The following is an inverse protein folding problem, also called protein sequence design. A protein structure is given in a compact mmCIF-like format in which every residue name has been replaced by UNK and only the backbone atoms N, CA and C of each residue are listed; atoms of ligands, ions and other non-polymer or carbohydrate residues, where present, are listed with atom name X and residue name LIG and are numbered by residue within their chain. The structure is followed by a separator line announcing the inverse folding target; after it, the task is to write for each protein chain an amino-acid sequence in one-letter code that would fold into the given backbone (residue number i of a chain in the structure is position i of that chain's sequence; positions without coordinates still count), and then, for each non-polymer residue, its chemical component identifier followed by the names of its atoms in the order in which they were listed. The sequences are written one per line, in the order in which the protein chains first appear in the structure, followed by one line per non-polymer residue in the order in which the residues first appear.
data_IF_309094997595
#
_entry.id   IF_309094997595
#
_cell.length_a   1.000
_cell.length_b   1.000
_cell.length_c   1.000
_cell.angle_alpha   90.00
_cell.angle_beta   90.00
_cell.angle_gamma   90.00
#
_symmetry.space_group_name_H-M   'P 1'
#
loop_
_entity.id
_entity.type
_entity.pdbx_description
1 polymer ?
#
# COMPACT_ATOMS: atom_id res chain seq x y z
N UNK A 1 6.23 1.66 -23.26
CA UNK A 1 5.02 1.16 -22.26
C UNK A 1 3.57 1.60 -22.72
N UNK A 2 2.96 1.20 -23.43
CA UNK A 2 1.32 1.17 -23.96
C UNK A 2 0.90 2.03 -22.44
N UNK A 3 0.20 2.94 -22.81
CA UNK A 3 -0.48 3.47 -21.36
C UNK A 3 -2.14 2.93 -21.47
N UNK A 4 -2.66 1.80 -20.59
CA UNK A 4 -3.63 1.25 -20.34
C UNK A 4 -4.63 2.47 -20.22
N UNK A 5 -5.81 2.34 -21.48
CA UNK A 5 -7.01 2.93 -21.94
C UNK A 5 -7.92 2.58 -20.39
N UNK A 6 -8.27 3.69 -19.63
CA UNK A 6 -8.59 3.43 -18.60
C UNK A 6 -10.38 4.02 -19.01
N UNK A 7 -10.17 4.81 -19.77
CA UNK A 7 -11.40 5.68 -20.40
C UNK A 7 -12.84 4.84 -20.52
N UNK A 8 -13.66 4.83 -19.49
CA UNK A 8 -15.23 3.96 -20.04
C UNK A 8 -16.24 4.69 -21.48
N UNK A 9 -16.54 4.00 -22.14
CA UNK A 9 -17.28 3.87 -23.33
C UNK A 9 -18.36 3.36 -23.57
N UNK A 10 -19.94 3.76 -24.06
CA UNK A 10 -21.22 2.87 -24.15
C UNK A 10 -20.68 1.73 -24.90
N UNK A 11 -19.62 1.49 -25.65
CA UNK A 11 -19.40 0.12 -26.56
C UNK A 11 -19.07 -0.83 -25.73
N UNK A 12 -18.20 -0.74 -24.21
CA UNK A 12 -17.38 -1.41 -23.56
C UNK A 12 -18.22 -2.48 -23.17
N UNK A 13 -18.08 -3.98 -23.12
CA UNK A 13 -18.26 -5.11 -22.49
C UNK A 13 -18.33 -4.79 -20.60
N UNK A 14 -18.92 -5.49 -20.24
CA UNK A 14 -18.70 -5.87 -19.07
C UNK A 14 -17.32 -6.14 -18.46
N UNK A 15 -16.22 -6.66 -19.27
CA UNK A 15 -15.25 -7.20 -19.21
C UNK A 15 -14.67 -6.10 -19.06
N UNK A 16 -14.57 -5.12 -20.63
CA UNK A 16 -14.03 -4.00 -20.62
C UNK A 16 -14.06 -3.13 -19.22
N UNK A 17 -15.03 -3.27 -18.98
CA UNK A 17 -15.41 -1.98 -17.94
C UNK A 17 -14.24 -2.48 -16.04
N UNK A 18 -14.77 -3.55 -16.19
CA UNK A 18 -14.15 -4.39 -15.13
C UNK A 18 -12.35 -4.48 -15.40
N UNK A 19 -11.90 -4.52 -16.24
CA UNK A 19 -10.49 -4.21 -16.87
C UNK A 19 -10.24 -3.17 -16.49
N UNK A 20 -11.02 -2.15 -16.61
CA UNK A 20 -10.07 -0.14 -16.77
C UNK A 20 -10.43 -0.26 -15.19
N UNK A 21 -11.86 -0.76 -14.67
CA UNK A 21 -11.90 0.43 -13.22
C UNK A 21 -11.02 -0.92 -12.48
N UNK A 22 -10.31 -1.53 -12.53
CA UNK A 22 -9.16 -2.67 -11.82
C UNK A 22 -7.77 -1.65 -12.35
N UNK A 23 -7.64 -1.23 -13.22
CA UNK A 23 -6.15 -0.39 -13.81
C UNK A 23 -6.17 0.75 -12.57
N UNK A 24 -7.62 1.32 -12.86
CA UNK A 24 -7.95 2.27 -11.96
C UNK A 24 -7.61 2.68 -10.34
N UNK A 25 -7.90 1.39 -10.18
CA UNK A 25 -7.91 0.93 -8.43
C UNK A 25 -6.46 0.42 -8.54
N UNK A 26 -5.87 -0.16 -8.84
CA UNK A 26 -4.23 -0.56 -8.93
C UNK A 26 -3.70 0.78 -8.83
N UNK A 27 -3.47 0.97 -9.48
CA UNK A 27 -2.59 2.61 -9.83
C UNK A 27 -2.93 3.77 -8.65
N UNK A 28 -4.29 3.47 -8.31
CA UNK A 28 -4.49 4.19 -7.01
C UNK A 28 -3.99 3.58 -6.10
N UNK A 29 -3.49 2.24 -5.94
CA UNK A 29 -3.11 1.35 -4.29
C UNK A 29 -1.38 1.91 -4.58
N UNK A 30 -0.55 1.53 -5.68
CA UNK A 30 0.82 2.06 -6.14
C UNK A 30 0.70 3.52 -5.36
N UNK A 31 0.17 4.28 -5.90
CA UNK A 31 0.45 5.84 -5.55
C UNK A 31 0.00 5.93 -3.93
N UNK A 32 -0.81 4.96 -3.39
CA UNK A 32 -1.28 4.92 -1.81
C UNK A 32 0.35 4.62 -1.03
N UNK A 33 0.70 3.24 -1.48
CA UNK A 33 1.70 2.54 -1.10
C UNK A 33 3.38 3.20 -1.38
N UNK A 34 3.38 4.15 -2.55
CA UNK A 34 4.50 5.22 -2.30
C UNK A 34 4.43 6.26 -1.70
N UNK A 35 3.33 6.99 -0.70
CA UNK A 35 2.71 7.78 0.29
C UNK A 35 3.23 7.02 2.02
N UNK A 36 2.72 5.61 1.50
CA UNK A 36 2.96 5.34 2.94
C UNK A 36 4.50 5.05 3.12
N UNK A 37 5.32 4.91 2.08
CA UNK A 37 6.57 4.63 2.17
C UNK A 37 7.55 5.86 2.23
N UNK A 38 7.10 7.27 1.64
CA UNK A 38 7.08 8.51 2.25
C UNK A 38 6.98 8.50 3.82
N UNK A 39 5.79 8.21 4.47
CA UNK A 39 5.66 8.39 5.77
C UNK A 39 5.86 7.42 6.72
N UNK A 40 6.54 6.44 6.30
CA UNK A 40 7.34 5.29 7.56
C UNK A 40 8.88 6.01 7.33
N UNK A 41 9.45 6.70 6.05
CA UNK A 41 10.32 7.16 6.18
C UNK A 41 10.39 8.67 7.15
N UNK A 42 9.39 9.09 7.26
CA UNK A 42 9.71 10.24 8.05
C UNK A 42 9.25 9.57 9.39
N UNK A 43 8.38 8.83 9.69
CA UNK A 43 8.30 8.29 10.96
C UNK A 43 9.48 7.62 11.97
N UNK A 44 10.31 6.41 10.83
CA UNK A 44 12.18 6.28 11.10
C UNK A 44 12.88 7.50 11.71
N UNK A 45 12.57 8.19 10.58
CA UNK A 45 13.76 9.44 10.62
C UNK A 45 13.71 10.51 11.73
N UNK A 46 12.32 10.57 12.16
CA UNK A 46 11.67 11.27 13.61
C UNK A 46 12.14 10.67 15.14
N UNK A 47 12.18 8.94 14.59
CA UNK A 47 12.42 8.54 15.84
C UNK A 47 13.70 8.10 16.21
N UNK A 48 14.21 7.98 15.24
CA UNK A 48 15.94 8.06 15.50
C UNK A 48 16.75 9.50 15.70
N UNK A 49 16.16 10.41 15.52
CA UNK A 49 16.17 11.82 16.14
C UNK A 49 16.09 12.20 17.38
N UNK A 50 14.54 11.34 17.96
CA UNK A 50 14.44 12.02 19.46
C UNK A 50 14.27 11.26 20.67
N UNK A 51 14.36 9.40 20.09
CA UNK A 51 14.30 8.36 21.11
C UNK A 51 15.49 7.47 20.99
N UNK A 52 17.04 8.08 20.65
CA UNK A 52 18.18 7.41 20.97
C UNK A 52 18.65 6.37 22.36
N UNK A 53 17.80 6.64 22.96
CA UNK A 53 18.13 5.70 24.36
C UNK A 53 17.80 4.82 25.15
N UNK A 54 15.99 4.80 24.70
CA UNK A 54 15.33 3.58 25.59
C UNK A 54 15.01 2.16 24.83
N UNK A 55 15.30 0.87 26.03
CA UNK A 55 15.49 0.05 25.25
C UNK A 55 14.29 -0.81 25.02
N UNK A 56 12.89 -0.05 25.62
CA UNK A 56 11.95 -0.47 24.86
C UNK A 56 11.08 0.21 23.85
N UNK A 57 11.69 1.13 23.33
CA UNK A 57 11.97 2.17 22.11
C UNK A 57 12.10 1.51 21.38
N UNK A 58 13.13 0.83 21.12
CA UNK A 58 13.85 -0.12 19.72
C UNK A 58 13.18 -0.90 18.99
N UNK A 59 12.03 -1.84 19.73
CA UNK A 59 11.32 -2.43 19.80
C UNK A 59 9.46 -2.20 18.32
N UNK A 60 9.70 -0.59 18.38
CA UNK A 60 9.13 0.26 18.07
C UNK A 60 9.30 0.48 16.58
N UNK A 61 10.96 0.70 16.75
CA UNK A 61 11.28 0.72 15.02
C UNK A 61 11.64 -0.18 14.60
N UNK A 62 11.92 -0.93 15.17
CA UNK A 62 12.08 -2.73 14.36
C UNK A 62 10.47 -2.97 13.59
N UNK A 63 9.46 -2.37 14.12
CA UNK A 63 8.57 -2.31 13.78
C UNK A 63 7.94 -1.88 12.37
N UNK A 64 8.83 -0.71 12.81
CA UNK A 64 8.04 0.24 11.25
C UNK A 64 9.07 0.13 10.22
N UNK A 65 10.39 -0.38 11.02
CA UNK A 65 11.40 -0.67 9.72
C UNK A 65 11.07 -2.38 8.90
N UNK A 66 10.72 -3.39 9.50
CA UNK A 66 9.95 -4.28 9.04
C UNK A 66 8.20 -3.76 7.99
N UNK A 67 7.74 -2.77 8.69
CA UNK A 67 6.48 -2.30 7.83
C UNK A 67 7.15 -1.59 6.49
N UNK A 68 8.35 -1.03 6.22
CA UNK A 68 8.58 -0.16 5.33
C UNK A 68 9.01 -1.50 4.33
N UNK A 69 9.43 -2.43 5.02
CA UNK A 69 9.88 -3.48 4.07
C UNK A 69 9.16 -4.42 3.29
N UNK A 70 8.19 -4.88 4.02
CA UNK A 70 6.79 -5.19 3.53
C UNK A 70 6.01 -4.43 2.32
N UNK A 71 6.28 -2.92 2.40
CA UNK A 71 5.41 -1.96 1.96
C UNK A 71 6.15 -1.79 0.43
N UNK A 72 7.64 -2.07 0.59
CA UNK A 72 8.13 -2.00 -0.78
C UNK A 72 8.43 -3.71 -1.79
N UNK A 73 7.71 -4.56 -0.85
CA UNK A 73 7.41 -5.20 -1.07
C UNK A 73 6.48 -5.87 -2.10
N UNK A 74 5.66 -5.02 -1.53
CA UNK A 74 4.13 -5.08 -2.16
C UNK A 74 4.23 -3.85 -2.91
N UNK A 75 4.71 -2.75 -3.05
CA UNK A 75 4.85 -2.12 -4.16
C UNK A 75 5.43 -2.38 -5.53
N UNK A 76 6.52 -3.12 -5.56
CA UNK A 76 7.37 -4.15 -6.23
C UNK A 76 6.38 -5.28 -7.07
N UNK A 77 5.76 -6.12 -6.35
CA UNK A 77 4.57 -6.71 -7.05
C UNK A 77 3.66 -5.93 -7.95
N UNK A 78 2.95 -5.41 -7.18
CA UNK A 78 1.38 -4.53 -7.43
C UNK A 78 2.31 -3.61 -8.88
N UNK A 79 3.67 -2.91 -9.15
CA UNK A 79 4.23 -2.38 -10.40
C UNK A 79 4.49 -3.02 -11.25
N UNK A 80 4.94 -4.63 -10.84
CA UNK A 80 5.34 -5.74 -11.77
C UNK A 80 3.78 -6.26 -12.68
N UNK A 81 2.62 -6.27 -11.51
CA UNK A 81 1.48 -6.22 -12.13
C UNK A 81 0.69 -5.26 -13.16
N UNK A 82 0.72 -4.15 -12.21
CA UNK A 82 0.81 -2.93 -13.77
C UNK A 82 1.27 -3.16 -15.33
N UNK A 83 2.99 -3.60 -15.07
CA UNK A 83 3.43 -3.69 -16.61
C UNK A 83 2.26 -4.92 -16.99
N UNK A 84 2.54 -6.14 -16.40
CA UNK A 84 1.78 -7.72 -16.79
C UNK A 84 0.54 -6.91 -17.39
N UNK A 85 -0.64 -6.58 -17.04
CA UNK A 85 -1.59 -5.91 -17.52
C UNK A 85 -1.45 -5.66 -18.91
N UNK A 86 -0.52 -4.89 -19.31
CA UNK A 86 -0.59 -4.41 -21.16
C UNK A 86 -0.39 -5.60 -21.74
N UNK A 87 -0.88 -7.00 -21.23
CA UNK A 87 -1.55 -7.83 -21.79
C UNK A 87 -2.45 -8.09 -22.35
N UNK A 88 -3.36 -7.58 -21.57
CA UNK A 88 -5.08 -7.74 -21.57
C UNK A 88 -5.32 -7.63 -23.20
N UNK A 89 -4.96 -6.93 -23.95
CA UNK A 89 -5.34 -6.51 -25.13
C UNK A 89 -4.90 -8.00 -26.07
N UNK A 90 -4.31 -9.16 -25.40
CA UNK A 90 -4.05 -10.04 -26.36
C UNK A 90 -4.51 -11.02 -25.88
N UNK A 91 -5.81 -11.27 -25.13
CA UNK A 91 -7.04 -12.05 -24.57
C UNK A 91 -7.69 -12.52 -25.67
N UNK A 92 -7.76 -13.53 -26.00
CA UNK A 92 -8.89 -14.21 -27.20
C UNK A 92 -10.09 -14.74 -26.52
N UNK A 93 -10.11 -14.90 -25.01
CA UNK A 93 -11.53 -15.49 -24.29
C UNK A 93 -10.92 -14.90 -23.02
N UNK A 94 -12.52 -15.64 -22.15
CA UNK A 94 -12.74 -14.91 -21.13
C UNK A 94 -12.07 -15.66 -20.32
N UNK A 95 -11.48 -16.65 -20.74
CA UNK A 95 -10.67 -17.57 -19.27
C UNK A 95 -9.16 -16.68 -19.41
N UNK A 96 -8.05 -15.99 -20.41
CA UNK A 96 -7.76 -14.95 -20.15
C UNK A 96 -7.86 -14.02 -19.43
N UNK A 97 -9.01 -12.99 -19.72
CA UNK A 97 -9.85 -12.14 -18.86
C UNK A 97 -10.04 -12.23 -17.39
N UNK A 98 -10.25 -13.45 -16.84
CA UNK A 98 -10.68 -13.95 -15.82
C UNK A 98 -9.55 -14.43 -14.82
N UNK A 99 -8.15 -15.01 -16.02
CA UNK A 99 -6.77 -14.90 -14.61
C UNK A 99 -6.52 -13.33 -14.40
N UNK A 100 -6.57 -12.00 -15.32
CA UNK A 100 -6.48 -10.58 -14.69
C UNK A 100 -7.25 -10.38 -13.48
N UNK A 101 -8.59 -10.94 -13.65
CA UNK A 101 -9.67 -10.12 -12.70
C UNK A 101 -9.46 -11.35 -11.18
N UNK A 102 -9.02 -12.15 -11.15
CA UNK A 102 -8.50 -13.27 -9.93
C UNK A 102 -7.14 -12.41 -9.76
N UNK A 103 -5.86 -12.43 -10.21
CA UNK A 103 -4.84 -11.52 -9.90
C UNK A 103 -4.96 -10.82 -9.06
N UNK A 104 -6.17 -9.71 -9.90
CA UNK A 104 -6.64 -8.60 -9.32
C UNK A 104 -6.78 -8.25 -7.71
N UNK A 105 -7.95 -9.49 -7.73
CA UNK A 105 -8.52 -9.73 -6.59
C UNK A 105 -7.60 -10.06 -5.03
N UNK A 106 -6.22 -10.81 -5.67
CA UNK A 106 -5.50 -11.35 -5.04
C UNK A 106 -4.59 -10.18 -4.18
N UNK A 107 -4.16 -8.95 -5.24
CA UNK A 107 -3.62 -8.09 -4.54
C UNK A 107 -4.88 -6.76 -4.27
N UNK A 108 -5.91 -7.03 -4.13
CA UNK A 108 -6.90 -5.88 -3.54
C UNK A 108 -6.55 -7.18 -1.86
N UNK A 109 -6.57 -8.35 -1.48
CA UNK A 109 -6.89 -8.57 -0.79
C UNK A 109 -5.27 -8.17 0.21
N UNK A 110 -4.06 -8.47 -0.80
CA UNK A 110 -2.34 -8.32 -0.42
C UNK A 110 -2.58 -6.43 0.25
N UNK A 111 -3.36 -5.66 -0.28
CA UNK A 111 -2.88 -4.20 -0.61
C UNK A 111 -4.02 -4.16 0.63
N UNK A 112 -5.50 -4.10 1.28
CA UNK A 112 -6.15 -4.03 2.31
C UNK A 112 -5.49 -4.49 3.47
N UNK A 113 -5.32 -6.07 3.66
CA UNK A 113 -4.40 -6.25 4.93
C UNK A 113 -3.33 -5.62 4.78
N UNK A 114 -2.23 -5.11 4.05
CA UNK A 114 -1.25 -4.32 4.50
C UNK A 114 -1.72 -2.59 4.88
N UNK A 115 -2.91 -2.04 4.57
CA UNK A 115 -2.93 -0.93 5.14
C UNK A 115 -3.59 -1.51 6.39
N UNK A 116 -4.64 -2.23 6.42
CA UNK A 116 -4.92 -2.47 8.11
C UNK A 116 -3.99 -2.61 9.03
N UNK A 117 -2.90 -2.96 8.68
CA UNK A 117 -1.54 -3.34 9.68
C UNK A 117 -0.74 -2.40 9.60
N UNK A 118 -0.48 -1.00 8.64
CA UNK A 118 0.42 -0.24 8.94
C UNK A 118 -0.62 0.92 9.49
N UNK A 119 -1.71 1.14 9.53
CA UNK A 119 -2.51 1.80 10.18
C UNK A 119 -2.70 1.68 11.63
N UNK A 120 -2.94 0.27 12.30
CA UNK A 120 -2.64 -0.13 13.85
C UNK A 120 -1.56 0.41 14.02
N UNK A 121 -0.20 0.11 13.25
CA UNK A 121 1.24 -0.13 13.64
C UNK A 121 0.94 1.59 14.21
N UNK A 122 0.39 2.67 13.34
CA UNK A 122 0.72 3.84 13.45
C UNK A 122 -0.12 4.37 14.54
N UNK A 123 -1.54 4.19 14.69
CA UNK A 123 -2.07 4.33 16.13
C UNK A 123 -1.96 4.30 17.06
N UNK A 124 -1.14 2.76 17.61
CA UNK A 124 -0.60 1.90 18.20
C UNK A 124 0.68 3.03 18.74
N UNK A 125 1.53 3.66 17.86
CA UNK A 125 2.59 4.38 17.83
C UNK A 125 2.12 6.07 18.66
N UNK A 126 0.85 6.52 18.00
CA UNK A 126 0.62 7.65 18.52
C UNK A 126 -0.30 7.69 19.39
N UNK A 127 -0.61 6.70 20.09
CA UNK A 127 -1.35 6.13 21.37
C UNK A 127 -0.38 6.37 22.23
N UNK A 128 0.87 5.61 22.37
CA UNK A 128 2.07 5.54 23.05
C UNK A 128 2.58 7.05 23.08
N UNK A 129 2.47 7.70 22.33
CA UNK A 129 3.48 9.24 22.07
C UNK A 129 2.67 10.28 22.82
N UNK A 130 1.18 10.61 22.84
CA UNK A 130 0.31 11.17 23.25
C UNK A 130 0.32 10.88 24.60
N UNK A 131 0.43 9.54 25.17
CA UNK A 131 0.53 9.43 26.69
C UNK A 131 1.49 9.57 27.58
N UNK A 132 2.87 9.93 26.49
CA UNK A 132 4.44 10.51 27.08
C UNK A 132 3.74 11.82 26.98
N UNK A 133 3.07 12.60 26.50
CA UNK A 133 3.22 14.26 26.28
C UNK A 133 2.30 14.19 27.50
N UNK A 134 1.14 13.77 27.55
CA UNK A 134 0.14 14.11 28.88
C UNK A 134 0.63 14.02 29.68
N UNK A 135 1.86 12.82 30.36
CA UNK A 135 2.33 12.60 31.68
C UNK A 135 3.46 13.79 31.97
N UNK A 136 3.98 14.01 30.90
CA UNK A 136 4.94 15.36 30.97
C UNK A 136 4.27 16.82 31.29
N UNK A 137 3.34 16.81 30.35
CA UNK A 137 2.25 18.10 31.30
C UNK A 137 1.94 18.16 32.58
N UNK A 138 1.45 17.09 33.27
CA UNK A 138 1.38 16.77 34.32
C UNK A 138 1.91 16.90 35.67
N UNK A 139 3.47 16.75 35.02
CA UNK A 139 4.38 16.71 35.97
C UNK A 139 5.32 18.31 35.94
N UNK A 140 4.58 18.84 35.39
CA UNK A 140 4.87 20.82 34.93
C UNK A 140 4.64 21.46 35.96
#
# INVERSE_FOLDING_TARGET
MEVLQTEIYHHDTDVDMTHKINTIELDNWINHLKYIKKELTNLIGLWEKDFNNKADDQSVLQKFQKKDTENETLLKALNKYMRSRGNIAECEDTQCDMVFITEHETYRRSYLYHLDKYRRLKDDFFSKVQGKFTLLNMNS
#
